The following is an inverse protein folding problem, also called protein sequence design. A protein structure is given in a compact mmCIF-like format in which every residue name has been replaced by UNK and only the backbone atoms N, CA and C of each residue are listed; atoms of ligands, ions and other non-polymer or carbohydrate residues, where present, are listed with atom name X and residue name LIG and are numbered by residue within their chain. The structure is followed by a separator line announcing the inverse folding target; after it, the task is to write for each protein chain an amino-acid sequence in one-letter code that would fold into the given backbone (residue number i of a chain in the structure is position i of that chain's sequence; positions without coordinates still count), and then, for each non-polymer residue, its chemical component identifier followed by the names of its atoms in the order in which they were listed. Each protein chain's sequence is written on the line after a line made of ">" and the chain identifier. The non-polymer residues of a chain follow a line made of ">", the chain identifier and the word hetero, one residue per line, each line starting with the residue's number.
data_IF_074710095699
#
_entry.id   IF_074710095699
#
_cell.length_a   1.000
_cell.length_b   1.000
_cell.length_c   1.000
_cell.angle_alpha   90.00
_cell.angle_beta   90.00
_cell.angle_gamma   90.00
#
_symmetry.space_group_name_H-M   'P 1'
#
loop_
_entity.id
_entity.type
_entity.pdbx_description
1 polymer ?
#
# COMPACT_ATOMS: atom_id res chain seq x y z
N UNK A 1 -11.98 9.41 17.38
CA UNK A 1 -10.99 8.95 17.13
C UNK A 1 -9.56 10.12 17.33
N UNK A 2 -9.01 9.60 17.68
CA UNK A 2 -7.84 10.20 18.45
C UNK A 2 -7.51 11.33 17.26
N UNK A 3 -7.16 11.33 15.93
CA UNK A 3 -7.04 12.71 15.10
C UNK A 3 -7.82 13.60 14.87
N UNK A 4 -9.01 13.80 15.53
CA UNK A 4 -10.42 15.07 15.92
C UNK A 4 -9.76 15.59 17.29
N UNK A 5 -9.46 14.99 18.13
CA UNK A 5 -9.26 15.90 19.21
C UNK A 5 -8.21 16.73 19.32
N UNK A 6 -7.71 16.96 18.18
CA UNK A 6 -6.82 18.49 18.17
C UNK A 6 -5.35 17.95 18.60
N UNK A 7 -4.89 16.75 18.72
CA UNK A 7 -3.43 16.13 18.65
C UNK A 7 -3.23 15.34 17.41
N UNK A 8 -3.28 15.77 16.63
CA UNK A 8 -2.25 14.79 15.56
C UNK A 8 -0.93 14.24 16.04
N UNK A 9 -0.51 13.44 15.68
CA UNK A 9 0.21 12.64 15.79
C UNK A 9 1.63 13.28 15.20
N UNK A 10 2.58 12.94 15.78
CA UNK A 10 3.54 13.89 15.31
C UNK A 10 4.37 12.95 13.71
N UNK A 11 4.92 13.74 13.49
CA UNK A 11 5.43 13.26 11.79
C UNK A 11 6.82 12.41 12.18
N UNK A 12 6.38 11.07 11.96
CA UNK A 12 7.18 10.30 11.91
C UNK A 12 8.76 10.73 11.11
N UNK A 13 9.77 10.56 11.86
CA UNK A 13 11.13 11.35 11.32
C UNK A 13 11.45 9.69 9.88
N UNK A 14 12.29 9.71 8.85
CA UNK A 14 12.47 9.29 7.84
C UNK A 14 13.96 9.02 7.75
N UNK A 15 14.50 7.64 7.49
CA UNK A 15 15.91 7.53 7.44
C UNK A 15 15.85 7.70 6.17
N UNK A 16 17.51 7.95 5.85
CA UNK A 16 17.54 8.28 4.49
C UNK A 16 17.17 6.81 3.12
N UNK A 17 17.08 5.72 3.61
CA UNK A 17 16.66 4.60 2.95
C UNK A 17 15.41 4.71 3.03
N UNK A 18 14.71 4.81 4.02
CA UNK A 18 12.97 4.77 3.81
C UNK A 18 12.59 5.89 2.84
N UNK A 19 13.16 6.96 2.91
CA UNK A 19 12.98 8.07 1.54
C UNK A 19 13.34 8.08 0.63
N UNK A 20 14.45 7.66 0.35
CA UNK A 20 15.26 6.77 -1.15
C UNK A 20 13.79 5.69 -1.38
N UNK A 21 13.26 4.72 -0.92
CA UNK A 21 12.05 3.62 -0.93
C UNK A 21 10.87 4.66 -1.38
N UNK A 22 10.47 5.57 -0.60
CA UNK A 22 9.43 6.36 -0.90
C UNK A 22 9.09 7.24 -1.97
N UNK A 23 10.59 7.84 -2.32
CA UNK A 23 10.53 8.23 -3.40
C UNK A 23 10.69 7.74 -5.11
N UNK A 24 11.46 7.03 -4.72
CA UNK A 24 11.40 6.13 -5.76
C UNK A 24 10.35 4.60 -6.05
N UNK A 25 9.98 3.93 -5.27
CA UNK A 25 9.18 2.76 -5.46
C UNK A 25 7.49 3.69 -5.10
N UNK A 26 6.95 4.45 -4.58
CA UNK A 26 5.66 5.44 -3.90
C UNK A 26 5.49 6.20 -4.60
N UNK A 27 6.38 7.42 -4.99
CA UNK A 27 6.09 8.36 -5.84
C UNK A 27 6.78 8.02 -7.41
N UNK A 28 7.55 7.72 -7.86
CA UNK A 28 8.01 7.07 -9.36
C UNK A 28 6.96 5.80 -9.60
N UNK A 29 6.45 5.52 -8.78
CA UNK A 29 5.89 3.90 -9.42
C UNK A 29 7.12 2.81 -9.44
N UNK A 30 8.57 2.66 -9.30
CA UNK A 30 9.54 1.85 -10.18
C UNK A 30 9.84 0.95 -8.84
N UNK A 31 9.10 -0.18 -9.04
CA UNK A 31 9.28 -1.51 -8.32
C UNK A 31 10.25 -2.97 -9.08
N UNK A 32 11.57 -2.52 -8.23
CA UNK A 32 12.27 -3.69 -9.17
C UNK A 32 11.70 -5.16 -9.17
N UNK A 33 12.37 -5.98 -10.37
CA UNK A 33 11.87 -7.15 -10.88
C UNK A 33 12.45 -8.02 -10.81
N UNK A 34 11.61 -9.69 -10.06
CA UNK A 34 12.77 -10.43 -10.20
C UNK A 34 13.23 -10.81 -8.92
N UNK A 35 13.06 -10.52 -7.74
CA UNK A 35 12.64 -10.36 -6.48
C UNK A 35 11.63 -11.55 -5.85
N UNK A 36 12.01 -12.92 -5.74
CA UNK A 36 11.08 -14.32 -5.17
C UNK A 36 10.47 -13.67 -4.33
N UNK A 37 8.96 -13.88 -4.19
CA UNK A 37 8.09 -13.79 -3.31
C UNK A 37 8.78 -14.59 -1.97
N UNK A 38 8.49 -14.28 -0.44
CA UNK A 38 8.85 -14.85 0.97
C UNK A 38 7.66 -16.15 1.02
N UNK A 39 8.25 -16.70 1.04
CA UNK A 39 7.31 -18.66 1.06
C UNK A 39 6.36 -18.26 2.24
N UNK A 40 6.28 -17.45 3.45
CA UNK A 40 5.54 -17.02 3.88
C UNK A 40 4.45 -16.39 3.04
N UNK A 41 4.14 -16.11 2.13
CA UNK A 41 3.70 -15.06 1.00
C UNK A 41 2.96 -16.08 -0.60
N UNK A 42 3.35 -17.29 -0.21
CA UNK A 42 2.70 -18.17 -1.10
C UNK A 42 1.24 -18.68 -0.76
N UNK A 43 0.50 -18.82 -1.57
CA UNK A 43 -1.20 -18.95 -1.30
C UNK A 43 -0.92 -20.45 -0.58
N UNK A 44 -1.32 -20.96 0.60
CA UNK A 44 -1.73 -22.41 1.21
C UNK A 44 -2.80 -23.24 0.11
N UNK A 45 -3.53 -22.85 -0.78
CA UNK A 45 -4.58 -22.57 -1.18
C UNK A 45 -4.45 -22.40 -2.98
N UNK A 46 -5.30 -22.39 -3.47
CA UNK A 46 -5.64 -22.10 -4.57
C UNK A 46 -7.03 -21.25 -4.48
N UNK A 47 -7.11 -20.24 -4.36
CA UNK A 47 -8.48 -19.39 -3.58
C UNK A 47 -9.60 -19.02 -4.61
N UNK A 48 -10.79 -19.34 -4.51
CA UNK A 48 -11.62 -18.99 -5.90
C UNK A 48 -11.47 -17.47 -6.04
N UNK A 49 -11.88 -17.30 -7.52
CA UNK A 49 -11.67 -16.42 -8.15
C UNK A 49 -12.43 -15.02 -7.47
N UNK A 50 -13.57 -15.36 -7.71
CA UNK A 50 -15.11 -14.35 -7.40
C UNK A 50 -14.99 -13.84 -5.93
N UNK A 51 -14.38 -14.71 -5.23
CA UNK A 51 -14.00 -14.25 -3.64
C UNK A 51 -12.97 -13.40 -3.38
N UNK A 52 -11.65 -13.63 -4.14
CA UNK A 52 -10.85 -13.00 -4.25
C UNK A 52 -11.16 -11.31 -4.84
N UNK A 53 -12.34 -11.18 -5.87
CA UNK A 53 -12.22 -10.23 -6.47
C UNK A 53 -13.35 -9.81 -5.55
N UNK A 54 -14.32 -10.30 -4.76
CA UNK A 54 -14.71 -9.58 -4.37
C UNK A 54 -14.53 -8.85 -2.90
N UNK A 55 -13.10 -9.65 -2.48
CA UNK A 55 -12.33 -9.03 -1.15
C UNK A 55 -11.81 -8.00 -1.80
N UNK A 56 -11.02 -8.15 -2.96
CA UNK A 56 -10.24 -6.46 -3.24
C UNK A 56 -11.07 -5.64 -3.71
N UNK A 57 -12.59 -5.60 -4.09
CA UNK A 57 -13.86 -4.36 -4.39
C UNK A 57 -13.74 -3.90 -2.82
N UNK A 58 -14.10 -5.02 -1.66
CA UNK A 58 -14.57 -3.97 -0.55
C UNK A 58 -13.24 -3.11 0.28
N UNK A 59 -12.23 -4.39 -0.35
CA UNK A 59 -11.00 -3.46 0.38
C UNK A 59 -10.79 -2.24 -0.02
N UNK A 60 -11.00 -2.17 -1.52
CA UNK A 60 -10.77 -0.31 -2.22
C UNK A 60 -12.18 0.47 -1.79
N UNK A 61 -13.22 0.02 -1.84
CA UNK A 61 -14.29 0.52 -1.19
C UNK A 61 -14.14 1.03 0.39
N UNK A 62 -13.36 0.35 1.12
CA UNK A 62 -13.12 0.73 2.80
C UNK A 62 -12.14 1.54 2.67
N UNK A 63 -10.89 1.63 1.91
CA UNK A 63 -9.87 2.61 1.55
C UNK A 63 -10.38 4.02 1.35
N UNK A 64 -11.64 4.06 0.15
CA UNK A 64 -12.39 5.08 -0.55
C UNK A 64 -13.34 5.78 0.73
N UNK A 65 -13.90 4.97 1.36
CA UNK A 65 -14.66 5.66 2.73
C UNK A 65 -13.97 5.94 3.62
N UNK A 66 -12.54 5.88 3.92
CA UNK A 66 -11.71 6.51 4.79
C UNK A 66 -11.36 7.54 4.44
N UNK A 67 -10.94 8.10 3.45
CA UNK A 67 -10.54 9.01 2.67
C UNK A 67 -11.99 10.05 2.13
N UNK A 68 -12.60 9.88 2.75
CA UNK A 68 -14.20 10.64 2.03
C UNK A 68 -14.42 11.43 3.62
N UNK A 69 -13.74 10.45 4.50
CA UNK A 69 -14.42 10.93 6.51
C UNK A 69 -13.27 11.70 6.73
N UNK A 70 -12.04 11.77 5.68
CA UNK A 70 -10.93 12.70 6.59
C UNK A 70 -10.72 13.78 5.76
N UNK A 71 -10.50 14.93 6.51
CA UNK A 71 -10.26 16.86 5.55
C UNK A 71 -8.59 16.30 5.07
N UNK A 72 -8.06 17.27 4.53
CA UNK A 72 -6.94 16.88 3.74
C UNK A 72 -5.86 17.14 4.47
N UNK A 73 -5.91 17.92 5.99
CA UNK A 73 -4.84 18.00 6.45
C UNK A 73 -4.35 16.27 7.53
N UNK A 74 -5.90 15.91 7.49
CA UNK A 74 -6.01 14.54 8.72
C UNK A 74 -4.98 13.27 7.63
N UNK A 75 -5.41 13.03 6.33
CA UNK A 75 -5.27 12.47 5.50
C UNK A 75 -3.39 12.34 5.51
N UNK A 76 -2.45 13.44 5.65
CA UNK A 76 -1.66 13.49 5.77
C UNK A 76 -0.76 13.35 7.10
N UNK A 77 -1.84 12.74 8.07
CA UNK A 77 -0.79 12.66 9.16
C UNK A 77 -1.94 11.67 9.41
N UNK A 78 -2.09 10.50 8.68
CA UNK A 78 -2.41 9.10 9.45
C UNK A 78 -1.32 8.15 8.82
N UNK A 79 -0.80 7.68 9.78
CA UNK A 79 0.25 7.00 9.62
C UNK A 79 0.00 5.44 9.85
N UNK A 80 0.08 4.89 8.51
CA UNK A 80 -0.13 3.88 7.72
C UNK A 80 1.99 3.05 7.99
N UNK A 81 1.76 1.29 8.69
CA UNK A 81 2.93 0.92 9.19
C UNK A 81 3.00 0.01 7.36
N UNK A 82 4.70 0.35 7.23
CA UNK A 82 4.61 -0.55 5.90
C UNK A 82 4.74 -2.37 6.53
N UNK A 83 3.81 -2.68 5.70
CA UNK A 83 3.72 -4.35 6.29
C UNK A 83 5.62 -5.18 6.35
N UNK A 84 5.90 -4.55 5.56
CA UNK A 84 7.19 -5.60 5.49
C UNK A 84 8.30 -5.09 6.38
N UNK A 85 7.94 -3.42 6.63
CA UNK A 85 9.41 -2.57 7.62
C UNK A 85 8.74 -2.38 8.40
N UNK A 86 8.01 -2.69 10.13
CA UNK A 86 7.01 -2.06 10.40
C UNK A 86 7.35 -0.63 11.39
N UNK A 87 8.65 -0.43 11.10
CA UNK A 87 9.06 0.96 11.94
C UNK A 87 9.13 1.86 10.62
N UNK A 88 9.22 1.67 9.48
CA UNK A 88 8.61 2.45 8.31
C UNK A 88 7.33 3.03 8.48
N UNK A 89 6.79 4.30 8.08
CA UNK A 89 5.32 5.11 8.26
C UNK A 89 4.85 5.57 6.50
N UNK A 90 4.01 5.16 6.18
CA UNK A 90 3.49 5.96 5.25
C UNK A 90 2.39 6.61 5.40
N UNK A 91 2.65 8.01 5.28
CA UNK A 91 0.51 8.36 5.14
C UNK A 91 0.12 7.78 4.03
N UNK A 92 -0.99 8.59 4.43
CA UNK A 92 -2.60 7.70 4.13
C UNK A 92 -2.36 7.94 2.54
N UNK A 93 -2.12 9.01 1.75
CA UNK A 93 -1.83 8.85 0.57
C UNK A 93 -0.59 8.22 -0.18
N UNK A 94 0.00 8.00 0.34
CA UNK A 94 1.33 6.79 -0.13
C UNK A 94 0.93 5.90 0.50
N UNK A 95 0.34 5.31 1.67
CA UNK A 95 -0.16 4.36 1.09
C UNK A 95 -1.08 3.96 0.06
N UNK A 96 -1.63 4.39 -0.27
CA UNK A 96 -2.53 4.19 -1.95
C UNK A 96 -2.25 4.41 -2.44
N UNK A 97 -0.74 4.76 -2.75
CA UNK A 97 0.09 5.19 -3.90
C UNK A 97 0.68 4.21 -4.11
N UNK A 98 1.31 3.29 -3.01
CA UNK A 98 1.91 1.92 -3.00
C UNK A 98 1.11 1.26 -3.36
N UNK A 99 0.06 0.66 -3.12
CA UNK A 99 -1.23 -0.14 -3.34
C UNK A 99 -1.24 -0.20 -5.04
N UNK A 100 -1.47 0.77 -5.24
CA UNK A 100 -1.61 1.12 -6.73
C UNK A 100 -0.31 0.53 -7.39
N UNK A 101 0.78 1.39 -7.38
CA UNK A 101 1.84 1.03 -7.93
C UNK A 101 1.95 -0.80 -7.99
N UNK A 102 1.89 -1.27 -6.96
CA UNK A 102 1.98 -2.78 -6.54
C UNK A 102 0.95 -4.03 -7.35
N UNK A 103 -0.42 -2.86 -7.42
CA UNK A 103 -1.20 -3.80 -8.54
C UNK A 103 -0.57 -3.27 -9.62
N UNK A 104 -0.34 -2.66 -10.20
CA UNK A 104 0.14 -2.43 -11.72
C UNK A 104 1.19 -2.69 -11.59
N UNK A 105 2.15 -2.84 -10.76
CA UNK A 105 3.49 -3.93 -11.10
C UNK A 105 3.02 -6.00 -11.36
N UNK A 106 2.18 -6.15 -10.72
CA UNK A 106 1.77 -7.28 -10.28
C UNK A 106 0.43 -7.65 -12.16
N UNK A 107 -0.04 -6.59 -12.29
CA UNK A 107 -0.56 -6.98 -13.87
C UNK A 107 0.35 -6.64 -14.97
N UNK A 108 1.58 -6.24 -14.50
CA UNK A 108 2.03 -6.02 -15.97
C UNK A 108 3.02 -7.77 -15.64
N UNK A 109 3.27 -7.74 -14.73
CA UNK A 109 3.61 -9.61 -14.55
C UNK A 109 3.01 -11.05 -14.87
N UNK A 110 1.87 -10.62 -14.64
CA UNK A 110 -0.07 -11.52 -14.91
C UNK A 110 0.03 -11.28 -16.68
N UNK A 111 0.01 -10.06 -17.30
CA UNK A 111 0.22 -9.80 -18.64
C UNK A 111 1.08 -10.59 -19.59
N UNK A 112 2.77 -10.64 -19.25
CA UNK A 112 3.68 -11.09 -19.30
C UNK A 112 3.54 -12.88 -19.34
N UNK A 113 2.98 -13.43 -18.13
CA UNK A 113 2.92 -14.96 -18.14
C UNK A 113 1.37 -15.43 -19.32
N UNK A 114 0.36 -14.38 -19.66
CA UNK A 114 -0.61 -15.04 -19.94
C UNK A 114 -0.41 -14.68 -22.06
N UNK A 115 0.66 -13.67 -22.52
CA UNK A 115 1.37 -13.77 -23.77
C UNK A 115 2.24 -14.65 -24.24
N UNK A 116 2.39 -15.57 -22.86
CA UNK A 116 4.09 -16.64 -23.01
C UNK A 116 3.01 -17.70 -23.56
#
# INVERSE_FOLDING_TARGET
>A
MQLRAGTLPPVPRRGVVEWLFVRFVVVRGQIPRGAPAPKSMHPTSTPDRDAVLAQVRRDVARYRAIGDTLGASERDRLWVPNPFRPAWRYTYPESLRMQAVHARHHGALVGEFMNK
#
